data_IF_685401957961
#
_entry.id   IF_685401957961
#
_cell.length_a   1.000
_cell.length_b   1.000
_cell.length_c   1.000
_cell.angle_alpha   90.00
_cell.angle_beta   90.00
_cell.angle_gamma   90.00
#
_symmetry.space_group_name_H-M   'P 1'
#
loop_
_entity.id
_entity.type
_entity.pdbx_description
1 polymer ?
#
# COMPACT_ATOMS: atom_id res chain seq x y z
N UNK A 1 15.74 -4.12 4.33
CA UNK A 1 14.94 -4.92 5.44
C UNK A 1 13.66 -4.97 5.28
N UNK A 2 12.40 -6.01 5.40
CA UNK A 2 11.75 -6.09 5.68
C UNK A 2 11.24 -5.78 6.92
N UNK A 3 9.60 -5.30 7.00
CA UNK A 3 9.06 -5.54 8.94
C UNK A 3 7.35 -5.67 8.39
N UNK A 4 7.21 -6.50 9.21
CA UNK A 4 5.92 -6.70 9.51
C UNK A 4 5.02 -6.19 10.60
N UNK A 5 3.81 -5.52 10.47
CA UNK A 5 3.07 -5.74 12.00
C UNK A 5 2.35 -6.65 11.90
N UNK A 6 2.25 -7.54 13.01
CA UNK A 6 1.06 -8.86 12.95
C UNK A 6 0.15 -8.98 14.07
N UNK A 7 -0.72 -10.16 14.17
CA UNK A 7 -1.29 -10.28 15.55
C UNK A 7 -0.82 -11.71 15.53
N UNK A 8 -0.84 -11.99 17.07
CA UNK A 8 -0.40 -13.77 17.41
C UNK A 8 -1.14 -13.59 18.76
N UNK A 9 -2.10 -14.58 19.13
CA UNK A 9 -2.62 -14.70 20.43
C UNK A 9 -3.21 -13.42 20.63
N UNK A 10 -4.16 -12.73 20.04
CA UNK A 10 -4.76 -11.41 19.99
C UNK A 10 -3.66 -10.26 20.59
N UNK A 11 -2.45 -10.46 20.67
CA UNK A 11 -1.56 -9.45 21.17
C UNK A 11 -1.11 -8.95 19.57
N UNK A 12 -0.65 -7.76 19.60
CA UNK A 12 -0.59 -6.53 18.25
C UNK A 12 1.00 -6.84 18.40
N UNK A 13 1.85 -6.79 17.90
CA UNK A 13 3.37 -6.80 17.72
C UNK A 13 3.83 -6.53 16.06
N UNK A 14 5.01 -6.63 15.93
CA UNK A 14 6.15 -6.49 14.54
C UNK A 14 7.45 -6.56 14.86
N UNK A 15 7.79 -7.04 13.73
CA UNK A 15 8.81 -8.01 13.73
C UNK A 15 9.27 -7.82 12.19
N UNK A 16 11.23 -8.23 11.91
CA UNK A 16 11.46 -8.11 10.57
C UNK A 16 10.95 -9.36 10.32
N UNK A 17 10.92 -9.69 8.68
CA UNK A 17 10.48 -11.02 7.77
C UNK A 17 11.68 -11.76 7.40
N UNK A 18 12.07 -13.09 7.54
CA UNK A 18 13.13 -13.86 7.32
C UNK A 18 12.19 -14.53 6.51
N UNK A 19 12.80 -14.28 5.15
CA UNK A 19 12.15 -15.33 3.63
C UNK A 19 13.69 -16.02 3.63
N UNK A 20 13.51 -17.88 3.89
CA UNK A 20 14.27 -18.73 3.42
C UNK A 20 13.93 -19.71 2.85
N UNK A 21 14.07 -19.09 1.26
CA UNK A 21 13.38 -20.56 -0.16
C UNK A 21 12.05 -20.29 0.15
N UNK A 22 11.44 -19.25 0.35
CA UNK A 22 9.56 -19.05 0.55
C UNK A 22 9.16 -19.60 1.53
N UNK A 23 9.75 -20.37 2.32
CA UNK A 23 9.56 -20.26 3.68
C UNK A 23 9.80 -18.60 5.10
N UNK A 24 8.76 -18.34 5.21
CA UNK A 24 8.48 -16.96 5.72
C UNK A 24 8.44 -17.18 6.98
N UNK A 25 9.39 -16.45 8.08
CA UNK A 25 9.26 -16.66 9.20
C UNK A 25 9.48 -15.06 9.67
N UNK A 26 8.73 -14.88 11.50
CA UNK A 26 9.48 -13.34 11.52
C UNK A 26 9.67 -13.19 13.04
N UNK A 27 10.47 -12.29 13.35
CA UNK A 27 10.92 -12.06 14.71
C UNK A 27 10.03 -11.30 15.46
N UNK A 28 10.48 -11.30 16.39
CA UNK A 28 8.83 -10.91 17.46
C UNK A 28 9.78 -9.29 18.60
N UNK A 29 10.17 -8.77 17.78
CA UNK A 29 10.72 -7.04 18.42
C UNK A 29 9.67 -6.48 19.13
N UNK A 30 8.59 -6.41 18.66
CA UNK A 30 7.49 -5.66 20.10
C UNK A 30 7.33 -6.27 21.21
N UNK A 31 7.92 -7.87 21.57
CA UNK A 31 7.67 -8.26 22.84
C UNK A 31 8.89 -7.80 23.97
N UNK A 32 9.95 -7.45 23.04
CA UNK A 32 11.23 -6.66 23.93
C UNK A 32 11.27 -5.68 23.91
N UNK A 33 10.55 -4.85 22.80
CA UNK A 33 11.01 -3.15 22.81
C UNK A 33 9.67 -2.39 23.10
N UNK A 34 8.43 -2.99 23.19
CA UNK A 34 7.05 -2.64 22.84
C UNK A 34 7.17 -1.64 21.68
N UNK A 35 6.16 -0.30 21.63
CA UNK A 35 5.87 0.22 20.53
C UNK A 35 4.91 -0.23 19.49
N UNK A 36 5.54 0.63 18.18
CA UNK A 36 5.27 -0.22 16.60
C UNK A 36 5.74 0.34 15.84
N UNK A 37 5.76 -0.23 14.88
CA UNK A 37 6.98 -0.06 13.75
C UNK A 37 7.12 1.58 13.03
N UNK A 38 5.95 2.64 13.81
CA UNK A 38 5.73 3.91 13.17
C UNK A 38 6.79 4.08 14.37
N UNK A 39 6.80 4.05 15.49
CA UNK A 39 7.86 4.45 16.59
C UNK A 39 8.92 4.85 16.60
N UNK A 40 9.88 3.69 15.71
CA UNK A 40 10.85 3.37 15.19
C UNK A 40 11.00 4.29 14.20
N UNK A 41 10.49 4.89 13.14
CA UNK A 41 10.28 5.89 12.30
C UNK A 41 10.01 7.05 12.62
N UNK A 42 9.54 7.43 13.59
CA UNK A 42 8.59 8.71 14.46
C UNK A 42 10.36 9.32 15.19
N UNK A 43 10.98 8.46 15.79
CA UNK A 43 12.13 8.38 16.17
C UNK A 43 13.66 8.57 15.65
N UNK A 44 13.57 8.59 14.09
CA UNK A 44 14.71 8.44 13.43
C UNK A 44 15.49 6.99 13.77
N UNK A 45 15.19 6.24 13.89
CA UNK A 45 15.42 4.66 14.92
C UNK A 45 15.50 3.46 13.64
N UNK A 46 15.36 3.92 12.39
CA UNK A 46 14.99 2.50 11.63
C UNK A 46 16.66 1.52 11.71
N UNK A 47 17.72 2.11 11.65
CA UNK A 47 19.23 2.03 11.77
C UNK A 47 19.04 1.03 12.73
N UNK A 48 18.81 1.57 14.28
CA UNK A 48 18.70 1.15 15.18
C UNK A 48 18.07 -0.63 15.33
N UNK A 49 16.64 -0.51 15.04
CA UNK A 49 15.60 -1.40 14.47
C UNK A 49 16.59 -2.86 13.98
N UNK A 50 17.28 -2.22 12.87
CA UNK A 50 17.56 -2.94 12.00
C UNK A 50 18.73 -4.07 12.54
N UNK A 51 19.63 -3.32 13.04
CA UNK A 51 20.67 -3.98 14.10
C UNK A 51 20.02 -4.68 15.05
N UNK A 52 19.03 -4.40 15.81
CA UNK A 52 17.81 -5.31 16.49
C UNK A 52 17.64 -6.65 16.09
N UNK A 53 16.53 -6.18 14.89
CA UNK A 53 15.84 -7.14 14.18
C UNK A 53 17.56 -8.38 13.42
N UNK A 54 18.25 -7.94 13.18
CA UNK A 54 19.36 -9.20 12.63
C UNK A 54 19.98 -9.71 13.86
N UNK A 55 20.00 -9.32 14.99
CA UNK A 55 20.40 -10.00 16.50
C UNK A 55 19.26 -10.95 16.95
N UNK A 56 17.99 -10.97 16.54
CA UNK A 56 17.23 -12.05 16.88
C UNK A 56 16.63 -13.26 15.96
N UNK A 57 16.60 -14.01 16.51
CA UNK A 57 16.03 -15.43 15.93
C UNK A 57 14.49 -14.85 15.02
N UNK A 58 14.49 -16.11 14.51
CA UNK A 58 12.55 -16.19 13.86
C UNK A 58 11.69 -16.55 15.37
N UNK A 59 10.81 -16.00 15.50
CA UNK A 59 10.14 -16.49 16.55
C UNK A 59 8.64 -17.45 16.03
N UNK A 60 8.10 -16.72 14.99
CA UNK A 60 6.82 -17.56 14.47
C UNK A 60 7.41 -17.63 12.77
N UNK A 61 6.11 -18.24 12.61
CA UNK A 61 5.91 -19.09 11.07
C UNK A 61 4.94 -18.03 10.64
N UNK A 62 4.67 -17.77 9.04
CA UNK A 62 3.66 -16.93 8.81
C UNK A 62 2.43 -17.41 8.97
N UNK A 63 2.28 -18.90 9.49
CA UNK A 63 0.82 -19.71 9.57
C UNK A 63 0.66 -19.25 10.73
N UNK A 64 1.37 -18.97 12.21
CA UNK A 64 1.36 -18.95 13.23
C UNK A 64 0.23 -17.62 13.25
N UNK A 65 0.63 -16.66 12.54
CA UNK A 65 1.09 -15.04 12.45
C UNK A 65 -0.88 -14.21 11.44
N UNK A 66 -1.45 -13.23 11.91
CA UNK A 66 -2.48 -12.59 11.24
C UNK A 66 -1.52 -11.09 11.03
N UNK A 67 -1.77 -10.88 9.73
CA UNK A 67 -0.91 -9.70 9.04
C UNK A 67 -1.84 -9.06 9.06
N UNK A 68 -1.52 -7.39 9.31
CA UNK A 68 -2.21 -6.26 9.89
C UNK A 68 -1.54 -5.53 8.86
N UNK A 69 -1.73 -3.91 8.39
CA UNK A 69 -1.24 -2.81 7.78
C UNK A 69 -0.13 -2.73 8.60
N UNK A 70 1.12 -2.76 7.59
CA UNK A 70 2.49 -2.03 8.17
C UNK A 70 2.88 -1.36 9.11
N UNK A 71 1.96 -0.02 8.78
CA UNK A 71 1.74 1.22 9.84
C UNK A 71 0.12 0.78 10.24
N UNK A 72 -0.31 0.61 11.27
CA UNK A 72 -1.41 0.83 11.83
C UNK A 72 -2.23 1.82 12.66
N UNK A 73 -1.24 3.10 13.20
CA UNK A 73 -1.38 4.29 13.86
C UNK A 73 -1.06 5.70 12.94
N UNK A 74 -0.98 4.97 11.65
CA UNK A 74 -0.63 6.19 10.68
C UNK A 74 -1.68 7.43 10.54
N UNK A 75 -1.35 8.50 10.79
CA UNK A 75 -2.14 9.76 10.59
C UNK A 75 -3.19 9.93 9.23
N UNK A 76 -2.29 9.71 8.09
CA UNK A 76 -2.89 9.79 6.85
C UNK A 76 -2.72 8.53 5.85
N UNK A 77 -3.47 8.42 5.51
CA UNK A 77 -3.15 7.30 4.06
C UNK A 77 -4.08 8.33 2.75
N UNK A 78 -3.01 8.64 1.77
CA UNK A 78 -3.69 10.02 0.86
C UNK A 78 -3.25 8.70 -0.65
N UNK A 79 -4.09 9.07 -1.01
CA UNK A 79 -4.11 8.31 -2.46
C UNK A 79 -4.20 8.90 -3.42
N UNK A 80 -3.74 8.89 -5.04
CA UNK A 80 -3.14 9.27 -6.24
C UNK A 80 -4.29 8.95 -7.23
N UNK A 81 -5.20 9.53 -7.08
CA UNK A 81 -6.09 9.01 -8.74
C UNK A 81 -5.35 9.18 -9.88
N UNK A 82 -5.24 8.45 -10.61
CA UNK A 82 -5.45 7.97 -12.28
C UNK A 82 -3.58 8.91 -12.36
N UNK A 83 -2.91 7.99 -12.15
CA UNK A 83 -1.61 7.99 -12.45
C UNK A 83 -0.70 7.10 -13.27
N UNK A 84 -1.60 6.28 -14.07
CA UNK A 84 -0.28 5.47 -15.38
C UNK A 84 -1.51 5.93 -16.68
N UNK A 85 -0.66 6.57 -17.85
CA UNK A 85 -1.48 7.75 -18.67
C UNK A 85 -2.51 6.63 -19.62
N UNK A 86 -2.19 5.77 -19.78
CA UNK A 86 -2.93 4.73 -20.32
C UNK A 86 -3.97 4.12 -19.72
N UNK A 87 -4.26 4.56 -18.18
CA UNK A 87 -5.43 3.91 -17.53
C UNK A 87 -6.74 5.54 -18.45
N UNK A 88 -6.61 5.99 -19.31
CA UNK A 88 -7.46 7.06 -19.71
C UNK A 88 -7.92 6.70 -20.76
N UNK A 89 -6.81 5.69 -21.83
CA UNK A 89 -7.47 4.99 -22.99
C UNK A 89 -7.84 3.87 -22.24
N UNK A 90 -7.95 2.84 -21.27
CA UNK A 90 -9.17 2.13 -20.75
C UNK A 90 -10.39 2.53 -20.80
N UNK A 91 -10.64 3.89 -20.36
CA UNK A 91 -11.80 4.63 -20.09
C UNK A 91 -12.26 5.04 -21.22
N UNK A 92 -12.04 5.00 -22.49
CA UNK A 92 -12.30 5.81 -23.41
C UNK A 92 -12.86 6.97 -23.37
N UNK A 93 -11.70 7.48 -22.73
CA UNK A 93 -12.08 8.99 -22.04
C UNK A 93 -11.09 10.04 -22.69
N UNK A 94 -11.12 10.40 -24.05
CA UNK A 94 -10.48 11.39 -24.84
C UNK A 94 -9.63 12.81 -24.04
N UNK A 95 -10.26 12.94 -22.94
CA UNK A 95 -9.67 14.03 -21.81
C UNK A 95 -8.26 13.86 -21.59
N UNK A 96 -7.88 15.50 -21.86
CA UNK A 96 -6.60 15.43 -21.86
C UNK A 96 -6.37 15.31 -20.22
N UNK A 97 -5.11 14.39 -20.55
CA UNK A 97 -4.35 13.67 -19.12
C UNK A 97 -3.83 15.15 -18.32
N UNK A 98 -4.28 14.92 -16.80
CA UNK A 98 -4.59 15.54 -15.75
C UNK A 98 -3.01 16.33 -15.79
N UNK A 99 -2.92 17.76 -15.47
CA UNK A 99 -1.63 18.49 -14.98
C UNK A 99 -1.51 18.36 -13.63
N UNK A 100 -2.58 17.98 -12.61
CA UNK A 100 -2.09 17.53 -11.20
C UNK A 100 -2.47 16.34 -10.73
N UNK A 101 -2.12 15.71 -9.76
CA UNK A 101 -2.73 15.09 -9.07
C UNK A 101 -4.31 15.05 -8.56
N UNK A 102 -4.66 13.67 -9.18
CA UNK A 102 -6.31 13.74 -8.02
C UNK A 102 -5.84 13.17 -6.93
N UNK A 103 -6.05 13.32 -5.37
CA UNK A 103 -5.85 13.34 -4.75
C UNK A 103 -6.75 12.96 -3.59
N UNK A 104 -6.85 11.99 -2.81
CA UNK A 104 -8.24 11.86 -1.90
C UNK A 104 -7.64 10.88 -0.66
N UNK A 105 -8.60 11.26 0.32
CA UNK A 105 -7.73 10.38 1.47
C UNK A 105 -8.91 8.90 1.63
N UNK A 106 -8.18 7.65 2.40
CA UNK A 106 -9.08 6.72 3.19
C UNK A 106 -8.59 6.60 4.36
N UNK A 107 -9.71 6.28 5.11
CA UNK A 107 -9.43 5.95 6.62
C UNK A 107 -8.80 4.55 7.05
N UNK A 108 -8.53 4.54 7.92
CA UNK A 108 -7.33 3.51 8.44
C UNK A 108 -8.97 1.88 8.59
N UNK A 109 -10.46 2.25 8.86
CA UNK A 109 -10.50 1.27 9.56
C UNK A 109 -11.52 0.22 7.68
N UNK A 110 -11.37 1.31 6.83
CA UNK A 110 -11.19 0.59 5.32
C UNK A 110 -10.15 -0.66 4.85
N UNK A 111 -9.20 -0.57 5.69
CA UNK A 111 -8.35 -1.48 5.92
C UNK A 111 -8.33 -3.08 6.60
N UNK A 112 -7.78 -4.03 5.61
CA UNK A 112 -7.48 -5.05 6.31
C UNK A 112 -6.17 -5.38 6.37
N UNK A 113 -5.77 -6.69 6.89
CA UNK A 113 -3.88 -7.32 6.44
C UNK A 113 -4.01 -8.18 5.65
N UNK A 114 -2.51 -8.27 4.95
CA UNK A 114 -2.47 -9.38 4.31
C UNK A 114 -2.56 -10.56 4.07
N UNK A 115 -3.78 -11.03 3.46
CA UNK A 115 -4.35 -12.81 3.77
C UNK A 115 -5.40 -12.87 4.44
N UNK A 116 -5.98 -11.54 4.53
CA UNK A 116 -7.61 -11.12 5.39
C UNK A 116 -8.34 -11.23 3.84
N UNK A 117 -9.51 -11.42 4.43
CA UNK A 117 -10.66 -11.59 3.58
C UNK A 117 -11.49 -9.59 3.63
N UNK A 118 -11.24 -9.40 2.33
CA UNK A 118 -11.86 -7.81 2.31
C UNK A 118 -13.44 -8.75 2.04
N UNK A 119 -14.19 -7.21 2.77
CA UNK A 119 -15.84 -7.26 2.44
C UNK A 119 -16.03 -6.81 1.30
N UNK A 120 -17.17 -7.16 0.86
CA UNK A 120 -17.56 -6.61 0.14
C UNK A 120 -19.01 -6.16 0.68
N UNK A 121 -19.75 -4.90 0.65
CA UNK A 121 -20.69 -4.23 1.06
C UNK A 121 -22.57 -5.16 0.53
N UNK A 122 -23.42 -5.18 1.39
CA UNK A 122 -23.97 -5.54 0.72
C UNK A 122 -24.79 -4.62 -0.01
N UNK A 123 -24.60 -3.07 0.47
CA UNK A 123 -25.17 -1.94 -0.60
C UNK A 123 -24.64 -2.09 -2.07
N UNK A 124 -23.82 -2.78 -2.02
CA UNK A 124 -22.96 -2.60 -3.74
C UNK A 124 -22.54 -4.34 -3.93
N UNK A 125 -22.98 -4.39 -5.22
CA UNK A 125 -21.88 -5.70 -6.17
C UNK A 125 -20.72 -5.70 -6.69
N UNK A 126 -20.48 -3.70 -6.55
CA UNK A 126 -19.06 -3.52 -6.90
C UNK A 126 -17.98 -3.11 -6.71
N UNK A 127 -17.53 -4.18 -6.12
CA UNK A 127 -16.20 -4.22 -4.94
C UNK A 127 -15.00 -4.40 -6.10
N UNK A 128 -14.13 -3.67 -6.28
CA UNK A 128 -12.93 -3.92 -7.31
C UNK A 128 -11.84 -3.98 -6.87
N UNK A 129 -10.96 -4.66 -7.97
CA UNK A 129 -9.36 -4.46 -7.28
C UNK A 129 -8.40 -3.54 -7.83
N UNK A 130 -7.58 -2.76 -6.94
CA UNK A 130 -6.97 -2.06 -7.69
C UNK A 130 -5.16 -1.97 -6.59
N UNK A 131 -4.05 -2.85 -7.64
CA UNK A 131 -3.28 -2.79 -7.06
C UNK A 131 -1.71 -1.80 -7.12
N UNK A 132 -1.52 -1.30 -5.90
CA UNK A 132 -0.67 0.03 -5.88
C UNK A 132 0.34 -0.30 -5.22
N UNK A 133 1.50 0.45 -5.54
CA UNK A 133 2.80 0.59 -4.08
C UNK A 133 2.57 1.62 -3.51
N UNK A 134 2.52 1.74 -2.16
CA UNK A 134 2.13 2.49 -1.40
C UNK A 134 3.59 3.00 -0.92
N UNK A 135 3.97 3.96 -0.79
CA UNK A 135 4.78 5.31 0.19
C UNK A 135 4.66 5.60 1.47
N UNK A 136 5.93 4.63 2.27
CA UNK A 136 5.90 5.28 3.81
C UNK A 136 6.68 6.19 4.27
N UNK A 137 6.06 7.20 4.66
CA UNK A 137 7.14 8.39 4.81
C UNK A 137 7.61 8.54 5.95
N UNK A 138 9.25 8.68 6.04
CA UNK A 138 10.17 8.37 7.31
C UNK A 138 10.17 9.91 7.95
N UNK A 139 10.46 10.85 7.00
CA UNK A 139 11.04 12.35 7.64
C UNK A 139 9.69 12.97 7.09
N UNK A 140 9.58 13.30 8.07
CA UNK A 140 8.00 15.05 7.88
C UNK A 140 8.57 15.65 7.07
N UNK A 141 8.03 16.76 6.49
CA UNK A 141 7.79 17.79 5.95
C UNK A 141 6.36 18.37 5.80
N UNK A 142 7.47 19.67 5.34
CA UNK A 142 6.01 21.25 4.36
C UNK A 142 6.67 21.84 3.31
N UNK A 143 6.44 21.92 2.23
CA UNK A 143 6.95 22.46 1.15
C UNK A 143 8.59 21.91 0.81
N UNK A 144 8.51 20.35 0.99
CA UNK A 144 9.85 19.70 0.39
C UNK A 144 9.81 19.60 -0.91
N UNK A 145 11.53 20.29 -0.55
CA UNK A 145 11.84 20.42 -2.56
C UNK A 145 12.06 19.10 -3.60
N UNK A 146 11.49 19.34 -4.62
CA UNK A 146 11.76 18.06 -5.37
C UNK A 146 12.69 17.04 -5.43
N UNK A 147 13.89 17.60 -5.50
CA UNK A 147 15.42 17.14 -5.61
C UNK A 147 15.43 16.27 -3.86
N UNK A 148 15.06 16.36 -3.15
CA UNK A 148 14.96 15.61 -1.88
C UNK A 148 13.99 15.24 -1.46
N UNK A 149 12.90 15.43 -2.04
CA UNK A 149 11.96 14.34 -1.67
C UNK A 149 11.97 12.94 -1.61
N UNK A 150 12.60 12.29 -2.06
CA UNK A 150 12.83 10.91 -2.04
C UNK A 150 13.69 10.54 -0.40
N UNK A 151 14.11 11.38 0.00
CA UNK A 151 15.08 11.38 1.30
C UNK A 151 13.63 11.15 2.39
N UNK A 152 13.15 11.53 2.15
CA UNK A 152 11.41 11.25 3.02
C UNK A 152 10.83 10.47 3.21
N UNK A 153 11.09 9.02 2.70
CA UNK A 153 10.98 7.91 2.26
C UNK A 153 10.82 6.81 2.94
N UNK A 154 10.92 6.37 4.32
CA UNK A 154 11.16 5.06 4.79
C UNK A 154 11.18 3.83 4.59
N UNK A 155 10.47 3.46 3.64
CA UNK A 155 10.20 2.00 2.64
C UNK A 155 9.02 2.37 2.13
N UNK A 156 8.53 1.31 1.31
CA UNK A 156 7.69 0.82 0.66
C UNK A 156 6.84 -0.23 0.76
N UNK A 157 5.42 -0.80 0.47
CA UNK A 157 4.67 -1.48 0.98
C UNK A 157 3.13 -1.37 -0.80
N UNK A 158 2.65 -2.99 -0.16
CA UNK A 158 1.59 -2.73 -1.02
C UNK A 158 0.73 -2.73 -0.60
N UNK A 159 -0.47 -1.98 -1.45
CA UNK A 159 -2.26 -2.08 -1.60
C UNK A 159 -2.67 -2.36 -2.76
N UNK A 160 -3.77 -3.00 -2.18
CA UNK A 160 -5.27 -3.42 -2.85
C UNK A 160 -5.92 -2.43 -2.51
N UNK A 161 -6.00 -1.69 -3.33
CA UNK A 161 -6.95 -0.14 -2.83
C UNK A 161 -8.81 -0.40 -3.45
N UNK A 162 -8.99 -1.63 -2.97
CA UNK A 162 -10.72 -1.86 -2.79
C UNK A 162 -11.45 -0.90 -3.13
N UNK A 163 -12.10 -1.17 -4.35
CA UNK A 163 -12.70 0.01 -4.36
C UNK A 163 -14.83 -0.14 -4.93
N UNK A 164 -16.09 0.51 -4.39
CA UNK A 164 -16.76 0.46 -4.87
C UNK A 164 -17.42 1.45 -5.64
N UNK A 165 -17.03 0.45 -7.00
CA UNK A 165 -17.47 1.22 -8.46
C UNK A 165 -19.05 2.06 -8.48
N UNK A 166 -20.01 1.96 -8.10
CA UNK A 166 -21.14 2.58 -8.47
C UNK A 166 -20.90 3.26 -7.16
N UNK A 167 -20.59 3.27 -6.19
CA UNK A 167 -20.47 4.49 -4.82
C UNK A 167 -19.58 5.32 -5.02
N UNK A 168 -18.46 5.44 -5.43
CA UNK A 168 -17.54 6.94 -6.32
C UNK A 168 -18.25 7.41 -7.58
N UNK A 169 -19.34 6.98 -8.14
CA UNK A 169 -20.33 8.05 -8.33
C UNK A 169 -21.28 8.69 -7.92
N UNK A 170 -21.78 8.70 -6.68
CA UNK A 170 -22.41 9.14 -5.91
C UNK A 170 -22.71 10.76 -5.70
N UNK A 171 -20.85 11.54 -6.12
CA UNK A 171 -20.92 12.54 -5.91
C UNK A 171 -20.02 12.64 -7.23
N UNK A 172 -20.25 13.75 -7.74
CA UNK A 172 -19.60 14.26 -8.93
C UNK A 172 -18.08 14.24 -8.71
N UNK A 173 -17.80 14.88 -7.86
CA UNK A 173 -15.82 14.97 -7.47
C UNK A 173 -15.35 13.90 -6.11
N UNK A 174 -16.09 13.68 -5.95
CA UNK A 174 -16.22 12.93 -4.46
C UNK A 174 -16.09 11.48 -4.42
N UNK A 175 -15.26 10.75 -4.45
CA UNK A 175 -14.71 9.88 -4.32
C UNK A 175 -14.73 8.92 -2.81
N UNK A 176 -15.06 9.59 -1.61
CA UNK A 176 -14.61 8.86 -0.86
C UNK A 176 -15.64 7.75 -0.09
N UNK A 177 -17.14 7.92 -0.32
CA UNK A 177 -17.91 6.88 0.18
C UNK A 177 -17.73 5.48 -0.58
N UNK A 178 -17.09 5.44 -1.95
CA UNK A 178 -16.60 4.14 -2.74
C UNK A 178 -14.99 4.04 -2.21
N UNK A 179 -14.59 4.67 -1.35
CA UNK A 179 -12.90 4.51 -1.33
C UNK A 179 -12.80 4.18 0.59
N UNK A 180 -14.31 4.06 1.46
CA UNK A 180 -14.08 4.08 2.52
C UNK A 180 -15.01 3.34 3.24
N UNK A 181 -15.64 2.08 2.60
CA UNK A 181 -16.48 0.86 3.07
C UNK A 181 -15.43 0.28 4.20
N UNK A 182 -15.63 -0.29 5.34
CA UNK A 182 -14.94 -0.84 5.91
C UNK A 182 -14.54 -2.22 5.63
N UNK A 183 -12.95 -2.63 6.06
CA UNK A 183 -12.64 -3.90 5.44
C UNK A 183 -12.46 -4.14 3.81
N UNK A 184 -12.72 -3.16 3.18
CA UNK A 184 -12.91 -3.15 1.32
C UNK A 184 -11.52 -3.43 0.79
N UNK A 185 -10.76 -3.07 1.39
CA UNK A 185 -9.21 -2.70 0.65
C UNK A 185 -7.80 -3.45 2.02
N UNK A 186 -6.73 -4.09 1.54
CA UNK A 186 -5.51 -4.70 2.03
C UNK A 186 -4.33 -3.72 1.46
N UNK A 187 -3.71 -3.86 2.80
CA UNK A 187 -2.36 -3.00 2.58
C UNK A 187 -1.37 -4.24 2.99
N UNK A 188 -0.01 -4.66 3.07
CA UNK A 188 0.92 -5.34 3.21
C UNK A 188 1.63 -6.42 1.97
N UNK A 189 2.21 -7.29 2.66
CA UNK A 189 1.93 -7.69 3.76
C UNK A 189 2.93 -6.66 4.98
N UNK A 190 4.46 -6.43 4.30
CA UNK A 190 5.22 -5.84 4.96
C UNK A 190 6.02 -4.40 4.58
N UNK A 191 6.53 -3.81 5.12
CA UNK A 191 7.34 -2.35 4.62
C UNK A 191 8.67 -2.97 4.23
N UNK A 192 9.23 -2.74 3.16
CA UNK A 192 10.52 -3.24 2.44
C UNK A 192 10.83 -1.88 2.96
N UNK A 193 12.52 -1.54 3.56
CA UNK A 193 12.96 -0.55 3.87
C UNK A 193 13.52 0.51 2.71
N UNK A 194 13.90 1.32 2.58
CA UNK A 194 14.30 2.63 1.99
C UNK A 194 16.01 2.09 1.09
N UNK A 195 16.60 1.77 2.06
CA UNK A 195 17.75 1.10 1.83
C UNK A 195 18.01 -0.21 0.94
N UNK A 196 16.83 -0.63 0.72
CA UNK A 196 16.50 -2.03 -0.26
C UNK A 196 16.25 -1.71 -1.85
N UNK A 197 15.76 -0.95 -1.95
CA UNK A 197 15.21 -0.17 -3.28
C UNK A 197 16.38 0.73 -3.70
N UNK A 198 16.66 0.42 -5.08
CA UNK A 198 18.37 0.64 -5.98
C UNK A 198 17.45 1.97 -6.62
N UNK A 199 16.24 1.36 -7.46
CA UNK A 199 15.86 2.78 -7.97
C UNK A 199 14.03 2.79 -7.97
N UNK A 200 13.43 4.13 -7.15
CA UNK A 200 11.85 4.29 -7.52
C UNK A 200 11.62 4.76 -8.79
N UNK A 201 12.13 4.55 -9.67
CA UNK A 201 11.31 5.16 -11.29
C UNK A 201 11.50 3.35 -11.37
N UNK A 202 12.00 2.70 -11.39
CA UNK A 202 11.86 1.37 -12.38
C UNK A 202 11.41 0.08 -11.18
N UNK A 203 10.22 -0.38 -10.67
CA UNK A 203 9.84 -0.99 -9.73
C UNK A 203 8.51 -2.07 -10.93
N UNK A 204 8.52 -2.67 -10.50
CA UNK A 204 7.51 -3.87 -11.53
C UNK A 204 6.63 -4.09 -10.71
N UNK A 205 4.81 -3.72 -11.01
CA UNK A 205 4.24 -3.85 -10.74
C UNK A 205 2.66 -4.66 -11.09
N UNK A 206 2.37 -5.66 -10.21
CA UNK A 206 1.92 -6.79 -11.40
C UNK A 206 0.37 -7.27 -9.82
N UNK A 207 -0.49 -7.16 -10.94
CA UNK A 207 -1.82 -7.81 -10.05
C UNK A 207 -2.20 -9.45 -10.72
N UNK A 208 -2.25 -10.00 -9.82
CA UNK A 208 -3.01 -11.22 -10.40
C UNK A 208 -4.41 -11.68 -9.61
N UNK A 209 -5.58 -12.14 -10.59
CA UNK A 209 -6.71 -12.74 -9.93
C UNK A 209 -7.05 -13.76 -10.59
N UNK A 210 -7.32 -15.05 -9.85
CA UNK A 210 -6.90 -16.43 -9.57
C UNK A 210 -5.98 -16.72 -10.50
N UNK A 211 -4.82 -16.41 -10.85
CA UNK A 211 -3.79 -16.71 -11.06
C UNK A 211 -3.32 -16.39 -12.29
N UNK A 212 -4.59 -15.37 -13.48
CA UNK A 212 -4.31 -14.66 -14.10
C UNK A 212 -3.84 -12.91 -13.94
N UNK A 213 -3.13 -12.62 -14.46
CA UNK A 213 -2.11 -11.31 -14.93
C UNK A 213 -3.66 -10.54 -14.98
N UNK A 214 -3.77 -9.61 -14.42
CA UNK A 214 -4.61 -8.58 -14.97
C UNK A 214 -4.02 -7.13 -14.84
N UNK A 215 -2.69 -6.74 -13.99
CA UNK A 215 -2.28 -5.38 -14.39
C UNK A 215 -1.05 -5.85 -14.27
N UNK A 216 -0.58 -5.03 -15.07
CA UNK A 216 1.27 -5.48 -15.13
C UNK A 216 1.91 -4.15 -15.61
N UNK A 217 2.80 -3.21 -15.31
CA UNK A 217 3.01 -2.06 -15.06
C UNK A 217 4.60 -1.92 -14.42
N UNK A 218 5.29 -0.82 -14.71
CA UNK A 218 5.90 -0.27 -14.26
C UNK A 218 6.22 1.17 -13.65
N UNK A 219 6.40 1.74 -12.66
CA UNK A 219 6.71 2.76 -12.39
C UNK A 219 7.32 4.21 -13.37
N UNK A 220 8.19 3.39 -14.38
CA UNK A 220 8.72 4.27 -15.27
C UNK A 220 7.61 5.39 -15.99
N UNK A 221 6.34 4.58 -15.63
CA UNK A 221 5.23 4.76 -16.64
C UNK A 221 3.94 6.00 -15.84
N UNK A 222 4.80 6.41 -14.51
CA UNK A 222 3.99 7.05 -13.88
C UNK A 222 4.11 8.56 -14.26
N UNK A 223 3.01 9.31 -14.48
CA UNK A 223 2.97 10.88 -14.91
C UNK A 223 3.63 11.46 -13.51
N UNK A 224 2.99 10.92 -12.97
CA UNK A 224 3.82 11.66 -11.14
C UNK A 224 4.64 11.02 -11.03
N UNK A 225 5.77 11.11 -10.89
CA UNK A 225 6.94 10.31 -9.68
C UNK A 225 7.02 10.48 -8.34
N UNK A 226 7.52 9.36 -7.76
CA UNK A 226 7.55 9.06 -6.55
C UNK A 226 7.90 11.06 -5.90
N UNK A 227 9.24 11.43 -6.54
CA UNK A 227 9.50 12.85 -5.98
C UNK A 227 8.54 13.86 -6.33
N UNK A 228 7.60 13.92 -7.01
CA UNK A 228 6.83 14.76 -7.77
C UNK A 228 5.86 15.02 -6.24
N UNK A 229 4.90 13.43 -5.87
CA UNK A 229 4.04 13.21 -5.27
C UNK A 229 4.44 13.84 -4.18
N UNK A 230 5.53 13.49 -3.40
CA UNK A 230 5.77 13.82 -1.94
C UNK A 230 6.21 15.68 -2.04
N UNK A 231 6.44 15.93 -3.23
CA UNK A 231 6.86 17.24 -3.06
C UNK A 231 5.39 18.52 -3.40
N UNK A 232 4.65 18.30 -4.35
CA UNK A 232 3.45 18.26 -4.67
C UNK A 232 2.10 18.21 -3.40
N UNK A 233 2.32 17.01 -2.60
CA UNK A 233 1.06 17.02 -1.51
C UNK A 233 1.78 18.04 -0.13
N UNK A 234 3.36 17.59 -0.20
CA UNK A 234 3.74 18.63 0.91
C UNK A 234 3.63 20.41 0.80
N UNK A 235 3.23 20.81 -0.18
CA UNK A 235 3.17 21.94 -1.03
C UNK A 235 1.79 22.47 -0.03
N UNK A 236 0.74 21.83 0.22
CA UNK A 236 -0.87 22.18 1.12
C UNK A 236 -1.26 21.45 2.32
N UNK A 237 -0.05 20.17 2.33
CA UNK A 237 -0.56 19.56 3.80
C UNK A 237 1.00 19.22 4.43
N UNK A 238 0.91 19.14 5.73
CA UNK A 238 2.41 18.46 6.33
C UNK A 238 2.49 16.83 6.58
N UNK A 239 3.40 16.71 5.98
CA UNK A 239 3.79 15.20 5.81
C UNK A 239 3.96 14.80 6.97
N UNK A 240 3.94 13.83 7.84
CA UNK A 240 4.05 13.30 9.24
C UNK A 240 4.81 11.52 8.92
N UNK A 241 6.16 11.08 9.67
CA UNK A 241 6.20 9.85 9.93
C UNK A 241 5.26 8.93 10.11
N UNK A 242 5.39 8.13 9.23
CA UNK A 242 3.91 7.20 9.19
C UNK A 242 3.01 7.31 8.19
N UNK A 243 3.14 8.15 7.07
CA UNK A 243 1.81 9.01 6.74
C UNK A 243 1.98 7.62 5.18
N UNK A 244 1.02 7.16 4.93
CA UNK A 244 1.19 6.55 3.59
C UNK A 244 0.33 7.35 2.25
N UNK A 245 1.31 7.26 1.21
CA UNK A 245 0.65 7.58 0.24
C UNK A 245 0.67 6.25 -0.63
N UNK A 246 -0.43 6.10 -1.24
CA UNK A 246 -1.10 4.92 -2.40
C UNK A 246 -0.31 5.96 -3.62
N UNK A 247 0.47 5.31 -4.73
CA UNK A 247 0.45 5.94 -5.76
C UNK A 247 -0.04 5.86 -7.08
N UNK A 248 -0.83 4.79 -7.15
CA UNK A 248 -2.07 5.17 -8.42
C UNK A 248 -2.08 3.45 -8.88
N UNK A 249 -3.09 2.81 -9.35
CA UNK A 249 -2.79 1.18 -10.03
C UNK A 249 -2.88 1.57 -11.58
N UNK A 250 -2.12 0.78 -12.57
CA UNK A 250 -2.23 0.61 -13.52
C UNK A 250 -3.33 0.76 -14.40
N UNK A 251 -3.90 0.04 -15.33
CA UNK A 251 -4.81 -0.56 -16.26
C UNK A 251 -5.01 -1.41 -16.04
N UNK A 252 -5.83 -1.98 -16.38
CA UNK A 252 -6.21 -3.85 -15.99
C UNK A 252 -7.46 -4.02 -14.46
N UNK A 253 -7.78 -2.79 -13.96
CA UNK A 253 -8.54 -2.96 -13.19
C UNK A 253 -10.51 -3.83 -13.10
N UNK A 254 -10.91 -4.64 -12.46
CA UNK A 254 -11.45 -5.15 -12.83
C UNK A 254 -13.06 -4.43 -13.63
N UNK A 255 -13.68 -3.57 -12.75
CA UNK A 255 -14.75 -3.02 -13.63
C UNK A 255 -14.82 -2.60 -15.25
N UNK A 256 -13.14 -2.87 -15.80
CA UNK A 256 -12.76 -2.28 -17.47
C UNK A 256 -12.87 -4.01 -17.97
N UNK A 257 -13.20 -5.16 -17.31
CA UNK A 257 -13.26 -6.47 -18.30
C UNK A 257 -14.62 -6.65 -18.36
N UNK A 258 -15.51 -6.19 -17.43
CA UNK A 258 -17.18 -6.80 -17.54
C UNK A 258 -17.92 -6.14 -16.79
N UNK A 259 -19.03 -5.27 -16.93
CA UNK A 259 -19.99 -5.03 -16.20
C UNK A 259 -20.72 -6.35 -14.94
N UNK A 260 -20.15 -7.44 -15.13
CA UNK A 260 -20.40 -8.91 -14.44
C UNK A 260 -19.21 -9.23 -13.88
N UNK A 261 -18.18 -8.63 -13.71
CA UNK A 261 -17.31 -9.41 -12.56
C UNK A 261 -17.88 -8.29 -11.00
N UNK A 262 -19.03 -9.42 -10.56
CA UNK A 262 -18.82 -8.88 -9.15
C UNK A 262 -17.31 -9.52 -8.59
N UNK A 263 -16.66 -8.94 -7.43
CA UNK A 263 -15.68 -9.80 -6.82
C UNK A 263 -15.90 -11.07 -6.59
N UNK A 264 -15.47 -12.32 -6.88
CA UNK A 264 -15.44 -13.60 -7.10
C UNK A 264 -16.05 -14.20 -4.86
N UNK A 265 -16.71 -14.64 -5.09
CA UNK A 265 -16.90 -15.54 -3.56
C UNK A 265 -15.99 -14.90 -2.48
N UNK A 266 -16.15 -14.99 -1.08
CA UNK A 266 -15.12 -14.84 -0.28
C UNK A 266 -13.95 -16.36 -0.10
N UNK A 267 -14.36 -16.94 -0.99
CA UNK A 267 -13.54 -17.87 -1.27
C UNK A 267 -12.20 -17.79 -2.22
N UNK A 268 -12.01 -16.79 -3.03
CA UNK A 268 -11.33 -16.18 -3.70
C UNK A 268 -10.07 -15.25 -3.15
N UNK A 269 -9.43 -15.56 -2.61
CA UNK A 269 -7.95 -15.01 -2.04
C UNK A 269 -6.97 -14.37 -2.94
N UNK A 270 -7.31 -12.98 -2.82
CA UNK A 270 -6.02 -11.99 -3.78
C UNK A 270 -4.42 -12.47 -2.81
N UNK A 271 -4.15 -12.88 -3.65
CA UNK A 271 -2.62 -13.20 -2.78
C UNK A 271 -1.72 -11.55 -3.81
N UNK A 272 -1.27 -10.91 -2.93
CA UNK A 272 -0.31 -9.75 -3.60
C UNK A 272 1.01 -10.47 -3.06
N UNK A 273 2.10 -10.35 -3.87
CA UNK A 273 3.25 -11.36 -3.37
C UNK A 273 4.11 -9.79 -4.07
N UNK A 274 4.92 -9.24 -3.35
CA UNK A 274 6.26 -8.35 -3.55
C UNK A 274 7.23 -9.30 -4.51
N UNK A 275 7.83 -9.07 -5.75
CA UNK A 275 8.92 -9.59 -6.19
C UNK A 275 10.33 -10.31 -5.16
N UNK A 276 10.51 -10.89 -4.98
CA UNK A 276 11.88 -11.29 -4.34
C UNK A 276 13.06 -10.69 -5.33
N UNK A 277 13.39 -9.88 -4.68
CA UNK A 277 15.07 -9.00 -5.07
C UNK A 277 15.54 -10.08 -6.31
N UNK A 278 15.46 -9.38 -7.48
CA UNK A 278 16.90 -9.53 -8.40
C UNK A 278 17.94 -8.68 -7.92
#
# INVERSE_FOLDING_TARGET
>A
MKFATYKINDRITYGSVIDKDGAISVTDIGAAYGNNLRKWIELDAMDRLKEIASALPATYTEEQIEYLPPIITGQKIVCIGVNYAKRNAEYKDDSALPKFPSVFLRYHDSFVGHGQNINRPPESPQLDYEGEIVIIIGKGGRRIPRESALDHIAGLTLMNEGTIRDWVRHAKFNVTQGKNFDNTAVIGPWMITADEISDYNNLDIQTKVNGEIRQKDNTSNLMFPFDYIISYLSTFMTLKPGDMISTGTPNGAGARFCLLYTSPSPRDRTRSRMPSSA
#
